data_IF_802684144769
#
_entry.id   IF_802684144769
#
_cell.length_a   1.000
_cell.length_b   1.000
_cell.length_c   1.000
_cell.angle_alpha   90.00
_cell.angle_beta   90.00
_cell.angle_gamma   90.00
#
_symmetry.space_group_name_H-M   'P 1'
#
loop_
_entity.id
_entity.type
_entity.pdbx_description
1 polymer ?
#
# COMPACT_ATOMS: atom_id res chain seq x y z
N UNK A 1 -27.52 13.81 37.54
CA UNK A 1 -25.36 13.39 37.66
C UNK A 1 -25.34 12.83 36.38
N UNK A 2 -25.20 13.52 35.29
CA UNK A 2 -25.03 13.54 33.92
C UNK A 2 -23.69 13.26 34.19
N UNK A 3 -23.27 11.48 33.33
CA UNK A 3 -21.90 11.17 33.10
C UNK A 3 -21.57 11.27 31.78
N UNK A 4 -20.98 12.34 31.61
CA UNK A 4 -20.20 12.36 30.20
C UNK A 4 -19.27 11.53 29.80
N UNK A 5 -19.83 10.43 29.05
CA UNK A 5 -18.78 9.66 28.76
C UNK A 5 -18.29 10.24 27.36
N UNK A 6 -17.12 10.73 27.10
CA UNK A 6 -16.52 11.10 26.06
C UNK A 6 -16.16 9.63 25.43
N UNK A 7 -16.46 9.21 24.46
CA UNK A 7 -15.78 8.31 23.44
C UNK A 7 -14.67 8.34 22.32
N UNK A 8 -13.42 8.58 22.51
CA UNK A 8 -12.88 9.53 21.42
C UNK A 8 -12.80 8.38 19.99
N UNK A 9 -13.33 7.15 19.77
CA UNK A 9 -13.49 6.35 18.94
C UNK A 9 -14.57 6.46 17.85
N UNK A 10 -15.50 7.61 18.23
CA UNK A 10 -16.60 7.65 17.57
C UNK A 10 -16.74 8.53 16.41
N UNK A 11 -15.13 10.03 16.47
CA UNK A 11 -15.17 10.44 15.28
C UNK A 11 -15.16 9.40 14.10
N UNK A 12 -16.00 9.75 12.91
CA UNK A 12 -16.32 9.26 11.63
C UNK A 12 -15.16 9.96 10.67
N UNK A 13 -14.15 8.39 10.99
CA UNK A 13 -12.52 8.65 10.22
C UNK A 13 -12.86 8.18 8.39
N UNK A 14 -12.11 9.00 7.61
CA UNK A 14 -11.97 9.07 6.32
C UNK A 14 -11.05 7.57 6.30
N UNK A 15 -11.66 7.17 4.78
CA UNK A 15 -11.04 5.80 4.83
C UNK A 15 -9.13 5.27 4.74
N UNK A 16 -8.44 6.44 5.44
CA UNK A 16 -7.29 5.96 5.54
C UNK A 16 -6.43 6.78 3.90
N UNK A 17 -4.91 6.88 4.31
CA UNK A 17 -4.44 6.66 2.71
C UNK A 17 -4.69 5.36 2.08
N UNK A 18 -4.81 5.35 0.52
CA UNK A 18 -4.52 4.54 -0.50
C UNK A 18 -3.59 3.68 -0.45
N UNK A 19 -2.93 2.22 -0.37
CA UNK A 19 -1.89 1.68 -0.60
C UNK A 19 -2.12 0.43 -1.89
N UNK A 20 -1.36 0.74 -3.05
CA UNK A 20 -1.33 -0.69 -3.99
C UNK A 20 -1.23 -2.26 -3.20
N UNK A 21 -2.17 -2.58 -3.57
CA UNK A 21 -1.73 -4.18 -3.60
C UNK A 21 -0.59 -4.87 -4.01
N UNK A 22 0.75 -5.12 -4.07
CA UNK A 22 1.42 -6.00 -4.50
C UNK A 22 0.60 -7.17 -4.64
N UNK A 23 -0.13 -8.18 -4.59
CA UNK A 23 -0.67 -9.18 -4.91
C UNK A 23 -1.34 -9.10 -5.81
N UNK A 24 -1.66 -7.71 -6.82
CA UNK A 24 -2.50 -7.50 -7.92
C UNK A 24 -1.40 -7.64 -9.24
N UNK A 25 -0.10 -7.36 -8.68
CA UNK A 25 1.49 -8.09 -9.52
C UNK A 25 1.55 -9.40 -10.26
N UNK A 26 0.88 -9.93 -9.65
CA UNK A 26 0.71 -11.82 -9.91
C UNK A 26 -0.67 -11.91 -11.04
N UNK A 27 -1.61 -11.39 -10.83
CA UNK A 27 -3.02 -11.19 -11.68
C UNK A 27 -2.93 -10.94 -12.61
N UNK A 28 -3.02 -11.96 -14.03
CA UNK A 28 -2.54 -11.60 -15.12
C UNK A 28 -3.61 -10.58 -15.64
N UNK A 29 -5.14 -10.86 -15.40
CA UNK A 29 -6.26 -10.21 -16.26
C UNK A 29 -6.25 -8.63 -15.52
N UNK A 30 -5.48 -8.25 -14.41
CA UNK A 30 -4.79 -7.09 -13.93
C UNK A 30 -3.80 -6.55 -14.79
N UNK A 31 -2.93 -7.49 -14.87
CA UNK A 31 -1.34 -7.08 -15.27
C UNK A 31 -1.99 -6.46 -16.99
N UNK A 32 -3.04 -7.32 -17.73
CA UNK A 32 -3.10 -6.80 -19.00
C UNK A 32 -4.63 -5.46 -19.31
N UNK A 33 -5.38 -5.16 -18.18
CA UNK A 33 -6.08 -4.60 -18.01
C UNK A 33 -4.73 -2.49 -17.61
N UNK A 34 -4.12 -2.81 -16.90
CA UNK A 34 -3.31 -2.47 -16.82
C UNK A 34 -2.28 -1.82 -17.81
N UNK A 35 -1.56 -2.86 -18.47
CA UNK A 35 -1.06 -2.50 -19.81
C UNK A 35 -1.99 -1.93 -21.29
N UNK A 36 -2.68 -2.48 -20.98
CA UNK A 36 -3.90 -1.78 -22.10
C UNK A 36 -4.59 -1.02 -21.87
N UNK A 37 -4.51 0.18 -20.62
CA UNK A 37 -4.76 1.37 -19.88
C UNK A 37 -3.64 2.53 -20.66
N UNK A 38 -2.60 1.77 -20.28
CA UNK A 38 -1.21 2.30 -20.56
C UNK A 38 -0.95 2.53 -22.08
N UNK A 39 -0.71 1.64 -22.85
CA UNK A 39 -1.34 2.03 -24.31
C UNK A 39 -2.25 2.78 -24.92
N UNK A 40 -3.20 2.30 -24.33
CA UNK A 40 -4.65 3.85 -24.87
C UNK A 40 -4.01 4.96 -24.57
N UNK A 41 -3.58 5.60 -23.46
CA UNK A 41 -3.07 6.49 -23.08
C UNK A 41 -2.10 7.41 -23.96
N UNK A 42 -1.12 6.30 -24.27
CA UNK A 42 -0.07 6.57 -25.13
C UNK A 42 -0.31 7.17 -26.25
N UNK A 43 -1.81 6.80 -26.95
CA UNK A 43 -2.46 7.12 -28.22
C UNK A 43 -3.24 8.23 -28.16
N UNK A 44 -3.76 9.17 -26.89
CA UNK A 44 -4.65 9.73 -26.82
C UNK A 44 -3.84 11.32 -27.06
N UNK A 45 -4.44 12.10 -28.39
CA UNK A 45 -3.97 13.16 -29.08
C UNK A 45 -3.98 14.32 -27.99
N UNK A 46 -4.75 14.51 -26.81
CA UNK A 46 -4.80 15.47 -25.84
C UNK A 46 -3.69 15.50 -24.81
N UNK A 47 -3.08 13.99 -24.71
CA UNK A 47 -1.89 13.75 -24.10
C UNK A 47 -0.31 13.72 -24.66
N UNK A 48 -0.48 13.75 -26.25
CA UNK A 48 1.07 13.80 -26.84
C UNK A 48 1.12 15.71 -26.71
N UNK A 49 0.80 16.37 -26.74
CA UNK A 49 0.95 17.62 -26.20
C UNK A 49 1.03 18.03 -25.16
N UNK A 50 0.72 17.30 -23.77
CA UNK A 50 0.50 17.85 -22.53
C UNK A 50 2.43 18.17 -21.68
N UNK A 51 1.97 18.81 -20.56
CA UNK A 51 3.15 19.22 -19.54
C UNK A 51 3.66 17.52 -19.32
N UNK A 52 5.09 16.81 -19.31
CA UNK A 52 5.16 15.86 -19.34
C UNK A 52 5.08 15.51 -17.55
N UNK A 53 5.09 16.24 -16.24
CA UNK A 53 4.97 16.20 -15.18
C UNK A 53 3.30 16.17 -15.33
N UNK A 54 2.37 16.46 -15.63
CA UNK A 54 0.80 16.62 -15.96
C UNK A 54 0.22 15.43 -16.22
N UNK A 55 1.13 14.50 -17.55
CA UNK A 55 1.06 13.70 -18.18
C UNK A 55 1.34 12.49 -17.18
N UNK A 56 2.10 12.41 -16.34
CA UNK A 56 2.53 11.26 -15.48
C UNK A 56 2.29 11.31 -14.42
N UNK A 57 0.99 12.84 -14.07
CA UNK A 57 0.56 12.74 -12.25
C UNK A 57 -0.86 12.08 -12.94
N UNK A 58 -1.22 12.96 -13.99
CA UNK A 58 -2.72 12.01 -14.94
C UNK A 58 -2.35 10.77 -15.47
N UNK A 59 -1.57 10.26 -15.99
CA UNK A 59 -1.55 8.85 -15.74
C UNK A 59 -1.41 7.77 -14.71
N UNK A 60 -0.84 8.27 -13.52
CA UNK A 60 -0.86 7.84 -12.20
C UNK A 60 -2.01 7.79 -11.69
N UNK A 61 -2.86 8.73 -11.96
CA UNK A 61 -4.23 9.00 -11.33
C UNK A 61 -5.38 7.83 -12.11
N UNK A 62 -5.19 7.73 -13.14
CA UNK A 62 -5.87 6.48 -14.14
C UNK A 62 -5.67 5.44 -13.63
N UNK A 63 -4.47 4.89 -13.47
CA UNK A 63 -4.05 3.86 -12.61
C UNK A 63 -4.55 3.30 -11.72
N UNK A 64 -4.37 4.43 -10.78
CA UNK A 64 -4.95 3.93 -9.45
C UNK A 64 -6.42 4.15 -9.41
N UNK A 65 -7.35 4.75 -10.68
CA UNK A 65 -9.04 4.86 -10.41
C UNK A 65 -9.47 3.18 -10.78
N UNK A 66 -8.38 2.71 -11.62
CA UNK A 66 -8.54 1.34 -12.51
C UNK A 66 -8.25 0.36 -11.41
N UNK A 67 -6.97 0.71 -10.46
CA UNK A 67 -6.84 -0.33 -9.59
C UNK A 67 -7.97 -0.66 -8.36
N UNK A 68 -8.49 0.94 -8.38
CA UNK A 68 -9.44 0.86 -6.87
C UNK A 68 -10.83 -0.14 -7.28
N UNK A 69 -10.86 0.08 -8.72
CA UNK A 69 -12.35 -0.52 -9.10
C UNK A 69 -12.27 -1.85 -9.40
N UNK A 70 -11.11 -2.14 -9.86
CA UNK A 70 -10.99 -3.88 -9.69
C UNK A 70 -10.65 -4.51 -8.66
N UNK A 71 -9.69 -3.89 -7.66
CA UNK A 71 -9.98 -4.37 -6.15
C UNK A 71 -11.04 -4.81 -5.54
N UNK A 72 -12.04 -3.35 -5.85
CA UNK A 72 -13.49 -3.68 -5.48
C UNK A 72 -14.25 -4.60 -6.10
N UNK A 73 -14.25 -4.84 -7.12
CA UNK A 73 -14.68 -5.98 -7.82
C UNK A 73 -14.28 -7.34 -7.36
N UNK A 74 -12.92 -7.55 -6.96
CA UNK A 74 -12.20 -8.52 -6.84
C UNK A 74 -12.55 -9.15 -5.91
N UNK A 75 -12.60 -8.12 -4.69
CA UNK A 75 -12.94 -8.02 -3.13
C UNK A 75 -14.58 -8.47 -3.47
N UNK A 76 -15.03 -8.96 -4.27
CA UNK A 76 -17.10 -8.67 -4.19
C UNK A 76 -16.95 -10.28 -4.66
N UNK A 77 -16.51 -10.34 -5.84
CA UNK A 77 -16.25 -11.44 -6.70
C UNK A 77 -15.56 -12.96 -5.10
N UNK A 78 -14.61 -12.85 -4.86
CA UNK A 78 -14.00 -13.56 -3.96
C UNK A 78 -14.88 -13.73 -2.44
N UNK A 79 -16.07 -12.58 -1.63
CA UNK A 79 -16.70 -12.74 -1.09
C UNK A 79 -18.03 -14.19 -1.77
N UNK A 80 -18.53 -13.19 -2.66
CA UNK A 80 -19.16 -14.40 -3.00
C UNK A 80 -18.98 -15.81 -3.23
N UNK A 81 -17.97 -16.01 -3.85
CA UNK A 81 -17.40 -17.29 -4.19
C UNK A 81 -17.11 -17.94 -2.94
N UNK A 82 -16.99 -17.24 -1.86
CA UNK A 82 -16.29 -17.84 -0.28
C UNK A 82 -18.05 -18.74 0.43
N UNK A 83 -18.92 -17.31 0.05
CA UNK A 83 -20.33 -17.95 0.86
C UNK A 83 -20.78 -19.20 -0.61
N UNK A 84 -20.28 -19.18 -1.67
CA UNK A 84 -21.14 -20.57 -2.22
C UNK A 84 -20.33 -21.38 -1.87
N UNK A 85 -18.63 -21.47 -1.76
CA UNK A 85 -18.11 -22.66 -0.92
C UNK A 85 -18.79 -23.20 -0.09
N UNK A 86 -19.04 -22.00 1.05
CA UNK A 86 -19.95 -22.63 2.70
C UNK A 86 -20.98 -23.41 2.27
N UNK A 87 -21.93 -22.99 1.59
CA UNK A 87 -23.48 -23.06 1.40
C UNK A 87 -22.97 -24.42 0.59
N UNK A 88 -22.25 -24.55 -0.25
CA UNK A 88 -22.10 -25.98 -1.41
C UNK A 88 -21.35 -27.04 -0.29
N UNK A 89 -20.16 -26.43 0.68
CA UNK A 89 -19.87 -27.81 1.44
C UNK A 89 -20.95 -28.24 2.58
N UNK A 90 -21.91 -27.14 2.97
CA UNK A 90 -22.78 -28.13 4.11
C UNK A 90 -23.91 -28.59 3.01
N UNK A 91 -24.16 -28.12 1.84
CA UNK A 91 -25.09 -29.26 1.24
C UNK A 91 -24.75 -30.52 1.16
N UNK A 92 -23.53 -30.55 0.33
CA UNK A 92 -22.84 -31.70 0.36
C UNK A 92 -22.65 -32.73 1.56
N UNK A 93 -22.03 -32.05 2.20
CA UNK A 93 -22.27 -32.69 4.23
C UNK A 93 -23.50 -33.85 4.06
N UNK A 94 -24.41 -32.76 3.94
CA UNK A 94 -26.25 -33.00 4.10
C UNK A 94 -26.39 -33.91 3.49
N UNK A 95 -26.23 -34.17 1.85
CA UNK A 95 -26.35 -35.15 0.37
C UNK A 95 -25.50 -36.42 0.96
N UNK A 96 -24.37 -36.35 1.31
CA UNK A 96 -23.82 -37.38 1.86
C UNK A 96 -24.36 -38.21 3.19
N UNK A 97 -24.30 -37.13 3.86
CA UNK A 97 -24.64 -38.02 5.51
C UNK A 97 -26.99 -38.59 4.89
N UNK A 98 -27.25 -37.68 3.81
CA UNK A 98 -28.41 -38.79 4.14
C UNK A 98 -28.46 -39.18 2.78
N UNK A 99 -27.64 -39.83 1.97
CA UNK A 99 -27.37 -41.11 1.07
C UNK A 99 -27.78 -40.71 0.24
N UNK A 100 -27.91 -39.73 -0.30
CA UNK A 100 -28.55 -38.45 -1.94
C UNK A 100 -27.60 -38.69 -2.92
N UNK A 101 -26.03 -38.71 -2.49
CA UNK A 101 -24.76 -37.97 -2.94
C UNK A 101 -23.65 -38.89 -2.34
N UNK A 102 -23.64 -40.13 -2.39
CA UNK A 102 -22.29 -40.98 -1.60
C UNK A 102 -21.34 -40.84 -2.09
N UNK A 103 -21.09 -40.82 -3.13
CA UNK A 103 -19.80 -40.62 -4.26
C UNK A 103 -19.55 -39.11 -4.37
N UNK A 104 -20.30 -38.50 -3.24
CA UNK A 104 -19.49 -36.61 -4.05
C UNK A 104 -18.41 -36.20 -2.96
N UNK A 105 -17.88 -37.32 -2.60
CA UNK A 105 -16.46 -37.19 -1.50
C UNK A 105 -15.21 -36.49 -1.69
N UNK A 106 -15.31 -36.73 -3.44
CA UNK A 106 -14.20 -35.82 -4.01
C UNK A 106 -14.78 -34.26 -4.08
N UNK A 107 -15.97 -33.98 -4.34
CA UNK A 107 -16.39 -32.95 -4.99
C UNK A 107 -16.38 -32.25 -3.50
N UNK A 108 -16.72 -33.08 -2.19
CA UNK A 108 -16.73 -32.08 -1.33
C UNK A 108 -14.51 -32.14 -0.46
N UNK A 109 -14.17 -32.78 -0.66
CA UNK A 109 -12.70 -32.51 -0.86
C UNK A 109 -12.29 -31.41 -1.68
N UNK A 110 -12.31 -31.14 -2.51
CA UNK A 110 -12.05 -30.46 -3.56
C UNK A 110 -12.73 -28.82 -3.18
N UNK A 111 -13.77 -28.62 -2.80
CA UNK A 111 -15.02 -27.75 -2.22
C UNK A 111 -14.05 -26.81 -0.89
N UNK A 112 -13.66 -28.04 -0.17
CA UNK A 112 -12.80 -27.56 1.69
C UNK A 112 -11.04 -27.28 0.66
N UNK A 113 -10.36 -27.51 -0.07
CA UNK A 113 -9.47 -27.32 -0.69
C UNK A 113 -9.26 -25.68 -1.00
N UNK A 114 -10.38 -25.53 -1.80
CA UNK A 114 -10.47 -24.23 -2.86
C UNK A 114 -10.96 -23.44 -1.43
N UNK A 115 -12.09 -23.63 -0.08
CA UNK A 115 -12.04 -22.47 1.08
C UNK A 115 -11.18 -22.50 1.87
N UNK A 116 -9.86 -23.69 1.52
CA UNK A 116 -8.78 -23.30 2.58
C UNK A 116 -7.43 -22.33 1.71
N UNK A 117 -7.69 -22.37 0.22
CA UNK A 117 -6.65 -21.65 -0.56
C UNK A 117 -7.16 -20.62 -0.09
N UNK A 118 -8.51 -20.01 0.15
CA UNK A 118 -8.71 -18.49 0.22
C UNK A 118 -8.49 -18.11 1.26
N UNK A 119 -8.92 -19.08 2.15
CA UNK A 119 -8.22 -18.25 3.57
C UNK A 119 -6.79 -18.39 3.78
N UNK A 120 -5.91 -18.89 2.83
CA UNK A 120 -4.61 -18.87 2.93
C UNK A 120 -4.23 -17.90 2.40
N UNK A 121 -4.65 -17.16 1.37
CA UNK A 121 -4.57 -16.11 0.77
C UNK A 121 -5.00 -14.46 1.30
N UNK A 122 -6.29 -14.89 2.57
CA UNK A 122 -6.81 -13.76 3.47
C UNK A 122 -5.30 -13.76 4.53
N UNK A 123 -5.01 -14.89 4.62
CA UNK A 123 -4.27 -14.82 5.96
C UNK A 123 -2.73 -14.28 5.46
N UNK A 124 -2.57 -14.34 4.66
CA UNK A 124 -0.94 -13.75 4.03
C UNK A 124 -1.02 -12.17 3.95
N UNK A 125 -1.90 -11.44 3.35
CA UNK A 125 -2.84 -10.45 3.68
C UNK A 125 -2.79 -9.69 5.47
N UNK A 126 -3.17 -10.46 5.74
CA UNK A 126 -2.98 -9.83 7.01
C UNK A 126 -1.20 -10.30 7.81
N UNK A 127 -0.69 -11.09 7.44
CA UNK A 127 0.70 -11.06 7.58
C UNK A 127 1.26 -9.88 6.98
N UNK A 128 1.24 -9.32 5.81
CA UNK A 128 1.54 -8.33 5.40
C UNK A 128 1.34 -7.19 6.30
N UNK A 129 -0.02 -6.70 6.54
CA UNK A 129 -0.25 -5.42 7.60
C UNK A 129 0.05 -5.53 8.71
N UNK A 130 -0.01 -6.79 9.65
CA UNK A 130 0.46 -6.76 10.81
C UNK A 130 1.97 -6.42 11.20
N UNK A 131 2.83 -6.74 9.89
CA UNK A 131 4.41 -6.19 9.98
C UNK A 131 4.93 -7.06 10.89
N UNK A 132 4.70 -8.70 10.96
CA UNK A 132 5.57 -9.21 11.97
C UNK A 132 6.63 -9.89 11.31
N UNK A 133 7.41 -9.73 12.10
CA UNK A 133 9.02 -9.75 12.09
C UNK A 133 9.32 -11.08 12.05
N UNK A 134 8.78 -12.44 12.40
CA UNK A 134 8.95 -13.38 12.46
C UNK A 134 7.75 -14.18 11.99
N UNK A 135 7.44 -15.03 10.85
CA UNK A 135 6.34 -15.98 10.25
C UNK A 135 7.06 -17.15 10.51
N UNK A 136 6.60 -17.87 11.33
CA UNK A 136 7.55 -19.28 11.28
C UNK A 136 6.82 -19.96 10.23
N UNK A 137 7.55 -20.40 9.05
CA UNK A 137 6.92 -21.21 7.94
C UNK A 137 6.60 -22.60 8.77
N UNK A 138 5.06 -22.70 9.19
CA UNK A 138 4.62 -23.93 9.68
C UNK A 138 3.83 -23.57 10.31
N UNK A 139 3.25 -22.73 11.28
CA UNK A 139 2.44 -22.29 12.45
C UNK A 139 1.86 -21.04 12.08
N UNK A 140 0.49 -21.42 11.71
CA UNK A 140 -0.73 -20.30 11.24
C UNK A 140 -1.44 -20.26 12.52
N UNK A 141 -0.82 -19.38 13.49
CA UNK A 141 -0.98 -18.90 14.60
C UNK A 141 -2.16 -17.28 14.33
N UNK A 142 -3.24 -17.45 13.14
CA UNK A 142 -4.33 -16.39 12.48
C UNK A 142 -4.42 -15.51 13.73
N UNK A 143 -5.10 -15.90 15.15
CA UNK A 143 -5.35 -15.09 16.04
C UNK A 143 -4.04 -14.14 16.49
N UNK A 144 -2.76 -14.68 16.82
CA UNK A 144 -1.84 -13.74 17.13
C UNK A 144 -1.60 -12.54 15.82
N UNK A 145 -1.46 -12.99 14.19
CA UNK A 145 -1.60 -12.12 13.37
C UNK A 145 -2.76 -11.13 13.24
N UNK A 146 -4.00 -11.73 13.86
CA UNK A 146 -5.25 -10.60 13.64
C UNK A 146 -4.63 -9.56 14.60
N UNK A 147 -4.34 -10.12 15.86
CA UNK A 147 -4.51 -9.22 17.17
C UNK A 147 -3.04 -7.88 16.94
N UNK A 148 -2.10 -8.44 16.42
CA UNK A 148 -1.19 -7.81 15.70
C UNK A 148 -1.42 -6.70 15.08
N UNK A 149 -1.95 -7.03 13.97
CA UNK A 149 -2.86 -5.97 12.77
C UNK A 149 -3.45 -5.25 13.81
N UNK A 150 -4.97 -5.78 14.75
CA UNK A 150 -5.29 -4.42 15.85
C UNK A 150 -4.72 -3.74 15.97
N UNK A 151 -3.62 -4.03 17.08
CA UNK A 151 -2.70 -3.68 18.28
C UNK A 151 -1.92 -2.73 17.19
N UNK A 152 -1.58 -2.92 16.24
CA UNK A 152 -0.69 -1.91 15.21
C UNK A 152 -1.34 -0.84 14.38
N UNK A 153 -2.96 -1.61 13.83
CA UNK A 153 -3.76 -0.39 13.63
C UNK A 153 -4.47 1.15 14.92
N UNK A 154 -4.16 0.72 16.07
CA UNK A 154 -4.43 1.09 17.35
C UNK A 154 -3.43 1.73 17.14
N UNK A 155 -2.59 1.85 17.27
CA UNK A 155 -0.67 2.64 17.91
C UNK A 155 -0.55 3.40 16.26
N UNK A 156 -1.17 3.00 15.22
CA UNK A 156 -0.92 4.03 13.91
C UNK A 156 -1.46 5.50 14.12
N UNK A 157 -2.48 5.54 15.04
CA UNK A 157 -3.19 6.83 15.22
C UNK A 157 -2.81 7.41 16.84
N UNK A 158 -2.25 8.60 16.44
CA UNK A 158 -2.46 9.42 17.53
C UNK A 158 -3.99 10.01 18.25
N UNK A 159 -4.05 9.94 19.46
CA UNK A 159 -5.89 9.82 19.71
C UNK A 159 -5.67 10.99 20.84
N UNK A 160 -4.26 11.28 21.22
CA UNK A 160 -4.21 12.47 22.48
C UNK A 160 -2.80 13.18 21.81
N UNK A 161 -2.09 14.04 22.20
CA UNK A 161 -1.52 15.02 22.31
C UNK A 161 -0.74 15.86 23.44
N UNK A 162 -0.14 15.99 23.86
CA UNK A 162 0.35 17.81 24.75
C UNK A 162 0.98 18.39 24.23
N UNK A 163 0.38 19.23 24.09
CA UNK A 163 1.05 20.74 23.65
C UNK A 163 2.19 21.33 24.52
N UNK A 164 2.73 22.29 23.98
CA UNK A 164 4.23 22.56 24.65
C UNK A 164 3.54 23.56 26.30
N UNK A 165 2.93 23.53 26.35
CA UNK A 165 2.02 24.46 27.67
C UNK A 165 1.32 22.98 28.71
N UNK A 166 1.45 22.07 28.18
CA UNK A 166 0.92 20.81 29.13
C UNK A 166 -0.68 20.04 29.00
N UNK A 167 -1.18 20.95 27.86
CA UNK A 167 -2.32 21.14 27.40
C UNK A 167 -2.88 19.28 26.55
N UNK A 168 -3.83 18.61 28.06
CA UNK A 168 -3.99 17.71 27.02
C UNK A 168 -5.25 18.22 24.97
N UNK A 169 -4.74 17.77 23.79
CA UNK A 169 -5.49 17.81 23.19
C UNK A 169 -6.25 16.68 22.50
N UNK A 170 -7.25 16.12 22.60
CA UNK A 170 -8.13 15.24 22.23
C UNK A 170 -9.03 15.21 21.07
N UNK A 171 -9.11 16.51 20.24
CA UNK A 171 -9.82 17.08 18.73
C UNK A 171 -8.82 16.12 17.76
N UNK A 172 -9.43 15.99 16.83
CA UNK A 172 -9.00 15.78 15.64
C UNK A 172 -8.39 17.06 14.93
N UNK A 173 -9.08 18.40 15.01
CA UNK A 173 -8.15 19.25 14.48
C UNK A 173 -7.14 19.88 14.88
N UNK A 174 -7.28 20.03 16.87
CA UNK A 174 -6.02 20.72 17.58
C UNK A 174 -5.15 19.85 17.36
N UNK A 175 -5.00 18.68 17.54
CA UNK A 175 -3.92 17.79 16.84
C UNK A 175 -3.34 17.46 16.07
N UNK A 176 -4.02 18.31 14.56
CA UNK A 176 -3.48 18.41 13.44
C UNK A 176 -2.95 19.96 13.26
N UNK A 177 -3.45 20.47 13.90
CA UNK A 177 -3.01 21.82 13.88
C UNK A 177 -1.98 22.21 14.88
N UNK A 178 -1.28 21.26 16.18
CA UNK A 178 -0.42 21.03 16.88
C UNK A 178 0.61 20.79 16.17
N UNK A 179 0.39 19.44 15.78
CA UNK A 179 1.62 18.81 14.95
C UNK A 179 1.82 19.81 13.80
N UNK A 180 1.23 20.26 13.11
CA UNK A 180 1.39 21.39 11.81
C UNK A 180 2.48 22.56 12.06
N UNK A 181 1.76 23.25 13.19
CA UNK A 181 2.60 23.95 14.26
C UNK A 181 4.23 24.03 14.69
N UNK A 182 3.94 22.87 15.58
CA UNK A 182 5.39 21.89 15.89
C UNK A 182 6.34 21.74 14.56
N UNK A 183 5.93 21.00 13.55
CA UNK A 183 7.18 20.73 12.82
C UNK A 183 7.59 21.86 11.87
N UNK A 184 6.30 22.88 11.44
CA UNK A 184 6.92 24.53 11.01
C UNK A 184 7.15 25.08 11.67
N UNK A 185 7.47 24.89 13.17
CA UNK A 185 8.60 25.61 13.68
C UNK A 185 9.83 25.10 13.99
N UNK A 186 9.81 23.21 13.80
CA UNK A 186 11.15 22.73 14.37
C UNK A 186 12.20 22.90 12.14
N UNK A 187 11.28 22.96 11.00
CA UNK A 187 12.03 22.97 10.41
C UNK A 187 12.17 24.50 9.76
N UNK A 188 11.23 25.51 10.52
CA UNK A 188 11.64 26.80 10.23
C UNK A 188 13.22 27.24 10.25
N UNK A 189 13.52 27.93 9.41
CA UNK A 189 15.13 28.48 8.98
C UNK A 189 15.60 29.28 10.69
N UNK A 190 16.73 28.22 11.70
CA UNK A 190 17.00 29.57 12.21
C UNK A 190 18.43 29.86 11.95
N UNK A 191 18.65 31.11 11.78
CA UNK A 191 20.32 31.72 12.09
C UNK A 191 20.98 31.01 12.38
N UNK A 192 21.74 30.34 11.92
CA UNK A 192 22.73 29.16 12.48
C UNK A 192 24.27 29.56 11.85
N UNK A 193 24.92 30.42 12.88
CA UNK A 193 26.16 30.75 12.70
C UNK A 193 27.09 29.04 12.18
N UNK A 194 27.76 29.21 10.85
CA UNK A 194 28.52 28.60 11.05
C UNK A 194 28.90 27.17 11.38
N UNK A 195 28.26 26.21 11.59
CA UNK A 195 28.47 24.96 12.64
C UNK A 195 29.78 23.97 12.19
N UNK A 196 31.17 23.80 12.98
CA UNK A 196 31.87 22.93 12.71
C UNK A 196 31.39 21.92 12.28
N UNK A 197 30.21 21.19 11.99
CA UNK A 197 29.92 19.61 12.06
C UNK A 197 30.42 19.60 10.21
N UNK A 198 30.41 20.47 9.75
CA UNK A 198 31.12 20.27 8.14
C UNK A 198 32.40 20.15 8.46
N UNK A 199 33.41 20.38 9.42
CA UNK A 199 35.09 21.14 8.93
C UNK A 199 35.50 19.46 9.67
N UNK A 200 34.57 18.64 10.22
CA UNK A 200 35.31 16.85 10.45
C UNK A 200 34.55 15.72 9.25
N UNK A 201 33.80 16.21 8.41
CA UNK A 201 33.04 15.62 6.92
C UNK A 201 34.51 14.67 6.29
N UNK A 202 35.12 13.44 6.35
CA UNK A 202 36.18 13.19 4.86
C UNK A 202 35.75 13.96 3.92
N UNK A 203 36.81 14.66 3.42
CA UNK A 203 36.49 15.54 2.51
C UNK A 203 36.87 15.06 1.49
N UNK A 204 35.89 15.12 0.04
CA UNK A 204 35.35 14.58 -1.01
C UNK A 204 36.96 14.58 -1.73
N UNK A 205 36.82 12.72 -1.99
CA UNK A 205 38.00 11.94 -2.80
C UNK A 205 38.52 12.47 -4.06
N UNK A 206 39.04 13.23 -4.39
CA UNK A 206 39.08 14.27 -5.65
C UNK A 206 37.99 14.76 -6.54
N UNK A 207 38.63 15.84 -7.15
CA UNK A 207 37.56 16.53 -8.60
C UNK A 207 36.38 15.49 -9.02
N UNK A 208 37.01 14.64 -9.78
CA UNK A 208 36.22 13.41 -10.48
C UNK A 208 35.06 13.07 -9.27
N UNK A 209 35.13 12.58 -8.23
CA UNK A 209 33.67 12.55 -7.78
C UNK A 209 32.82 13.37 -7.76
N UNK A 210 33.52 15.31 -7.48
CA UNK A 210 32.12 16.38 -7.65
C UNK A 210 31.82 16.59 -8.90
N UNK A 211 32.64 16.28 -10.07
CA UNK A 211 32.04 16.36 -11.69
C UNK A 211 31.21 15.35 -11.82
N UNK A 212 31.48 14.13 -11.48
CA UNK A 212 30.68 12.91 -11.74
C UNK A 212 29.04 13.18 -11.03
N UNK A 213 28.91 13.88 -9.93
CA UNK A 213 27.80 14.13 -9.72
C UNK A 213 27.03 16.03 -9.54
N UNK A 214 27.76 16.29 -10.89
CA UNK A 214 27.18 17.51 -11.08
C UNK A 214 26.42 16.91 -13.20
N UNK A 215 25.46 17.80 -13.22
CA UNK A 215 24.95 17.38 -14.58
C UNK A 215 23.07 16.71 -14.02
N UNK A 216 22.35 16.84 -15.26
CA UNK A 216 21.24 16.04 -15.16
C UNK A 216 21.45 14.45 -15.00
N UNK A 217 20.46 13.91 -14.50
CA UNK A 217 20.12 12.27 -14.27
C UNK A 217 19.78 11.95 -15.55
N UNK A 218 20.13 10.75 -15.70
CA UNK A 218 20.60 9.76 -17.32
C UNK A 218 19.13 8.91 -16.34
N UNK A 219 18.37 8.50 -17.48
CA UNK A 219 17.41 7.75 -17.31
C UNK A 219 18.24 6.07 -16.91
N UNK A 220 19.46 5.88 -17.26
CA UNK A 220 20.44 4.49 -16.35
C UNK A 220 20.45 4.70 -15.19
N UNK A 221 21.01 5.89 -14.87
CA UNK A 221 21.24 5.91 -13.17
C UNK A 221 19.11 6.17 -12.72
N UNK A 222 18.54 6.21 -13.42
CA UNK A 222 16.99 6.58 -12.51
C UNK A 222 17.04 4.73 -12.75
N UNK A 223 17.13 3.83 -13.69
CA UNK A 223 16.51 2.42 -13.83
C UNK A 223 17.48 2.13 -12.44
N UNK A 224 18.66 1.62 -12.74
CA UNK A 224 20.20 1.50 -11.62
C UNK A 224 19.18 1.89 -10.34
N UNK A 225 18.88 3.10 -9.83
CA UNK A 225 18.71 3.22 -8.47
C UNK A 225 17.01 2.72 -8.59
N UNK A 226 15.91 2.54 -9.19
CA UNK A 226 15.12 2.49 -8.89
C UNK A 226 15.22 0.54 -8.76
N UNK A 227 15.94 0.08 -9.50
CA UNK A 227 15.86 -1.61 -9.23
C UNK A 227 17.06 -1.83 -8.40
N UNK A 228 17.85 -0.88 -7.49
CA UNK A 228 18.24 -1.35 -6.15
C UNK A 228 17.24 -1.25 -5.08
N UNK A 229 16.36 0.01 -5.07
CA UNK A 229 15.57 -0.18 -4.28
C UNK A 229 14.77 -1.68 -3.62
N UNK A 230 14.85 -1.87 -2.03
CA UNK A 230 14.29 -2.52 -1.43
C UNK A 230 12.46 -2.76 -1.76
N UNK A 231 12.54 -4.00 -1.64
CA UNK A 231 10.53 -4.33 -2.45
C UNK A 231 9.92 -4.92 -1.14
N UNK A 232 8.52 -4.27 -0.55
CA UNK A 232 8.18 -4.81 0.44
C UNK A 232 8.04 -3.48 1.26
N UNK A 233 8.22 -2.32 0.77
CA UNK A 233 8.98 -1.07 1.95
C UNK A 233 7.25 -0.76 1.53
N UNK A 234 7.04 0.60 2.67
CA UNK A 234 5.90 1.50 2.59
C UNK A 234 6.03 2.05 1.45
N UNK A 235 4.28 2.44 0.26
CA UNK A 235 4.59 3.21 -1.00
C UNK A 235 4.61 4.92 0.17
N UNK A 236 4.98 5.77 -0.95
CA UNK A 236 5.09 7.16 -0.73
C UNK A 236 3.39 7.85 -1.12
N UNK A 237 3.68 9.05 -1.00
CA UNK A 237 2.28 9.66 -1.19
C UNK A 237 1.51 9.98 -2.27
N UNK A 238 1.76 8.89 -3.55
CA UNK A 238 0.42 8.30 -4.30
C UNK A 238 0.22 7.39 -4.11
N UNK A 239 1.05 6.26 -3.47
CA UNK A 239 0.27 4.85 -2.97
C UNK A 239 0.81 3.96 -4.04
N UNK A 240 1.78 3.88 -4.97
CA UNK A 240 2.37 3.30 -5.73
C UNK A 240 3.43 2.39 -4.85
N UNK A 241 3.90 1.02 -4.75
CA UNK A 241 5.20 0.48 -3.92
C UNK A 241 6.13 0.59 -5.30
N UNK A 242 7.24 0.61 -4.52
CA UNK A 242 8.69 0.02 -5.29
C UNK A 242 8.11 -1.32 -6.26
N UNK A 243 7.65 -2.05 -6.02
CA UNK A 243 7.56 -2.98 -6.51
C UNK A 243 6.82 -2.75 -7.66
N UNK A 244 5.19 -2.25 -7.49
CA UNK A 244 4.54 -1.97 -8.81
C UNK A 244 5.42 -0.54 -10.17
N UNK A 245 6.77 0.45 -9.31
CA UNK A 245 7.66 0.81 -9.85
C UNK A 245 8.52 -0.25 -10.82
N UNK A 246 8.96 -1.28 -10.23
CA UNK A 246 9.80 -1.91 -10.78
C UNK A 246 8.97 -2.78 -11.74
N UNK A 247 7.60 -3.24 -11.92
CA UNK A 247 7.27 -3.98 -12.47
C UNK A 247 6.64 -3.14 -13.76
N UNK A 248 5.87 -2.28 -13.83
CA UNK A 248 5.29 -0.99 -14.75
C UNK A 248 6.31 0.06 -15.39
N UNK A 249 7.72 0.17 -14.38
CA UNK A 249 8.27 1.23 -14.54
C UNK A 249 8.76 1.64 -16.25
N UNK A 250 9.29 0.11 -16.45
CA UNK A 250 9.84 0.17 -17.81
C UNK A 250 9.40 0.55 -19.44
N UNK A 251 7.46 0.24 -18.69
CA UNK A 251 6.73 0.72 -19.74
C UNK A 251 6.22 2.30 -20.11
N UNK A 252 6.77 3.09 -19.11
CA UNK A 252 6.86 4.46 -18.48
C UNK A 252 8.23 4.96 -19.65
N UNK A 253 9.15 4.63 -20.20
CA UNK A 253 10.18 4.66 -20.99
C UNK A 253 9.74 5.51 -21.90
N UNK A 254 8.58 5.18 -22.51
CA UNK A 254 8.43 5.55 -23.90
C UNK A 254 7.43 6.66 -23.79
N UNK A 255 7.11 7.44 -22.34
CA UNK A 255 6.42 8.71 -22.36
C UNK A 255 7.20 9.94 -22.11
N UNK A 256 8.67 9.24 -21.96
CA UNK A 256 9.80 10.28 -21.48
C UNK A 256 10.40 11.01 -22.79
N UNK A 257 10.23 9.79 -23.76
CA UNK A 257 10.80 9.89 -25.19
C UNK A 257 9.99 11.25 -25.94
N UNK A 258 9.80 12.69 -25.21
CA UNK A 258 9.40 13.85 -25.66
C UNK A 258 10.42 14.73 -25.01
N UNK A 259 11.67 15.01 -24.97
CA UNK A 259 12.67 15.69 -25.28
C UNK A 259 14.11 14.97 -25.35
#
# INVERSE_FOLDING_TARGET
MVVLCFDPTDVPRGRGYWKFNNSLLSDLAYIDLINSLIERYKQDPSVLNADPVFMWENLKFKIRAETIFYSKRKATQSRNYERFLISHISKLESDIFNGMAPNSQDDLENAREKLHMLYKNKLEGIIVRSRARWVEEGETNSKYFFNLEKRNRRLSTIYELLNKDGVLMNDASQILDEIRSFYTSLYSSRHCSSTPFFDNLPGFHSDLDFTSCEGYLTIEECRVALLSMTNGKSPGSDGFSIDFYKFFGLLFKTLSLVR
#
